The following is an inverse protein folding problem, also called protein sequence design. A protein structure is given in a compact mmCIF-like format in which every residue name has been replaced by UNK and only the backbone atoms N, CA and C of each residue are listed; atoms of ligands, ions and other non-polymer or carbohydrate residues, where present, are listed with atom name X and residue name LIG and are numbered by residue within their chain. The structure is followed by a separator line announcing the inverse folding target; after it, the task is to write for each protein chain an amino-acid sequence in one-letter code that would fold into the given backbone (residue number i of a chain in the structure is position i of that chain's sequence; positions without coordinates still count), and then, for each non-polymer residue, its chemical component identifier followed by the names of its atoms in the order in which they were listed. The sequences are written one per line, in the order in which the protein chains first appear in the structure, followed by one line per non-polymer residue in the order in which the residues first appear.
data_IF_568257949607
#
_entry.id   IF_568257949607
#
_cell.length_a   1.000
_cell.length_b   1.000
_cell.length_c   1.000
_cell.angle_alpha   90.00
_cell.angle_beta   90.00
_cell.angle_gamma   90.00
#
_symmetry.space_group_name_H-M   'P 1'
#
loop_
_entity.id
_entity.type
_entity.pdbx_description
1 polymer ?
#
# COMPACT_ATOMS: atom_id res chain seq x y z
N UNK A 1 1.76 0.75 -13.31
CA UNK A 1 0.31 0.91 -14.17
C UNK A 1 -1.34 1.06 -12.80
N UNK A 2 -0.53 1.03 -11.63
CA UNK A 2 -1.52 0.73 -10.45
C UNK A 2 -1.81 2.58 -10.18
N UNK A 3 -0.91 3.29 -10.09
CA UNK A 3 -1.25 4.52 -10.16
C UNK A 3 -2.40 5.50 -10.74
N UNK A 4 -3.57 5.31 -10.82
CA UNK A 4 -5.07 5.82 -11.25
C UNK A 4 -5.32 6.72 -10.39
N UNK A 5 -4.82 6.58 -8.89
CA UNK A 5 -4.85 8.07 -7.99
C UNK A 5 -4.34 9.06 -8.54
N UNK A 6 -2.73 8.87 -8.57
CA UNK A 6 -2.00 9.75 -9.06
C UNK A 6 -2.29 10.47 -10.47
N UNK A 7 -2.70 9.41 -11.27
CA UNK A 7 -3.09 9.86 -12.86
C UNK A 7 -4.45 10.92 -12.66
N UNK A 8 -5.10 10.44 -11.64
CA UNK A 8 -6.52 11.76 -11.53
C UNK A 8 -6.13 13.00 -10.73
N UNK A 9 -5.21 13.31 -10.35
CA UNK A 9 -4.41 14.62 -9.42
C UNK A 9 -4.02 15.45 -10.70
N UNK A 10 -3.19 14.65 -11.72
CA UNK A 10 -2.47 14.98 -13.10
C UNK A 10 -3.13 15.37 -13.98
N UNK A 11 -4.30 14.41 -14.58
CA UNK A 11 -5.00 15.08 -15.57
C UNK A 11 -6.96 14.88 -15.35
N UNK A 12 -6.94 15.09 -14.26
CA UNK A 12 -8.01 15.29 -13.61
C UNK A 12 -9.54 14.05 -14.26
N UNK A 13 -8.77 12.96 -14.42
CA UNK A 13 -9.12 11.93 -14.78
C UNK A 13 -9.06 10.65 -14.18
N UNK A 14 -10.54 9.76 -13.20
CA UNK A 14 -9.90 8.67 -12.86
C UNK A 14 -10.30 7.81 -13.47
N UNK A 15 -9.17 6.91 -13.61
CA UNK A 15 -9.86 5.78 -14.90
C UNK A 15 -9.22 4.45 -14.25
N UNK A 16 -10.36 3.57 -14.20
CA UNK A 16 -9.56 2.20 -12.94
C UNK A 16 -9.56 0.71 -14.56
N UNK A 17 -10.17 1.51 -15.95
CA UNK A 17 -9.86 0.63 -17.00
C UNK A 17 -8.76 0.12 -17.50
N UNK A 18 -7.66 -0.60 -16.46
CA UNK A 18 -6.13 -0.98 -16.87
C UNK A 18 -6.13 -2.34 -16.30
N UNK A 19 -4.99 -2.74 -16.60
CA UNK A 19 -4.97 -4.20 -15.81
C UNK A 19 -3.92 -3.85 -14.19
N UNK A 20 -3.99 -4.65 -13.49
CA UNK A 20 -3.94 -4.63 -12.00
C UNK A 20 -2.41 -5.68 -12.01
N UNK A 21 -1.59 -4.88 -11.83
CA UNK A 21 -0.05 -5.55 -11.62
C UNK A 21 0.08 -5.42 -10.50
N UNK A 22 0.75 -6.73 -10.07
CA UNK A 22 1.27 -7.02 -8.45
C UNK A 22 2.66 -6.57 -8.12
N UNK A 23 3.18 -5.99 -7.05
CA UNK A 23 3.94 -5.08 -6.79
C UNK A 23 4.64 -5.30 -5.74
N UNK A 24 5.96 -4.78 -5.11
CA UNK A 24 6.54 -5.33 -3.91
C UNK A 24 5.77 -4.45 -2.88
N UNK A 25 4.40 -3.84 -3.20
CA UNK A 25 3.83 -2.66 -2.24
C UNK A 25 2.45 -3.40 -2.30
N UNK A 26 2.04 -4.58 -2.06
CA UNK A 26 0.60 -5.07 -2.31
C UNK A 26 -0.62 -4.18 -1.66
N UNK A 27 -0.61 -3.67 -0.91
CA UNK A 27 -1.70 -2.63 -0.10
C UNK A 27 -1.98 -1.23 -1.21
N UNK A 28 -0.87 -0.90 -1.78
CA UNK A 28 -1.08 -0.28 -3.33
C UNK A 28 -1.96 -0.83 -4.31
N UNK A 29 -1.34 -2.00 -5.00
CA UNK A 29 -2.39 -2.84 -6.04
C UNK A 29 -3.45 -2.78 -5.86
N UNK A 30 -4.04 -1.78 -5.99
CA UNK A 30 -5.50 -1.42 -6.31
C UNK A 30 -5.57 -0.57 -7.36
N UNK A 31 -7.02 -0.65 -7.62
CA UNK A 31 -7.25 0.57 -8.90
C UNK A 31 -8.62 0.95 -8.32
N UNK A 32 -9.32 1.01 -6.98
CA UNK A 32 -10.15 1.95 -6.77
C UNK A 32 -9.38 2.33 -5.63
N UNK A 33 -9.45 3.54 -5.76
CA UNK A 33 -8.62 3.93 -4.20
C UNK A 33 -10.08 4.72 -3.34
N UNK A 34 -10.24 3.83 -2.59
CA UNK A 34 -11.68 4.11 -1.39
C UNK A 34 -11.70 5.29 -0.96
N UNK A 35 -10.10 5.76 -0.60
CA UNK A 35 -10.58 7.31 0.77
C UNK A 35 -10.76 8.64 -0.61
N UNK A 36 -10.33 8.07 -1.56
CA UNK A 36 -10.57 9.60 -2.37
C UNK A 36 -11.72 9.95 -2.59
N UNK A 37 -13.04 9.09 -2.71
CA UNK A 37 -14.26 9.47 -2.66
C UNK A 37 -14.39 10.15 -1.29
N UNK A 38 -13.79 10.38 -0.12
CA UNK A 38 -14.32 11.17 0.68
C UNK A 38 -13.51 12.36 0.64
N UNK A 39 -12.11 12.39 0.10
CA UNK A 39 -11.54 13.90 0.21
C UNK A 39 -11.70 14.65 -0.68
N UNK A 40 -12.71 14.09 -2.22
CA UNK A 40 -13.69 14.62 -3.06
C UNK A 40 -15.05 15.13 -2.59
N UNK A 41 -15.41 14.44 -1.81
CA UNK A 41 -16.63 14.64 -1.05
C UNK A 41 -16.23 16.34 0.09
N UNK A 42 -14.98 16.27 0.33
CA UNK A 42 -14.86 17.47 1.31
C UNK A 42 -14.30 18.61 0.90
N UNK A 43 -13.94 18.34 -0.21
CA UNK A 43 -12.89 19.51 -1.19
C UNK A 43 -13.92 20.25 -1.94
N UNK A 44 -15.45 19.15 -2.02
CA UNK A 44 -16.51 19.65 -3.29
C UNK A 44 -17.39 19.75 -2.19
N UNK A 45 -17.89 20.89 -1.32
CA UNK A 45 -18.02 21.15 -0.37
C UNK A 45 -19.11 20.62 0.00
N UNK A 46 -18.42 19.28 0.29
CA UNK A 46 -19.86 17.92 1.11
C UNK A 46 -20.94 17.65 0.36
N UNK A 47 -20.94 18.18 -1.06
CA UNK A 47 -21.75 17.86 -2.02
C UNK A 47 -22.17 16.13 -2.46
N UNK A 48 -23.26 15.52 -1.65
CA UNK A 48 -23.49 14.21 -1.84
C UNK A 48 -24.13 13.78 -3.25
N UNK A 49 -24.60 14.49 -3.79
CA UNK A 49 -24.96 14.46 -5.41
C UNK A 49 -24.12 14.36 -6.20
N UNK A 50 -23.49 14.78 -6.13
CA UNK A 50 -22.01 14.74 -7.20
C UNK A 50 -21.08 14.03 -6.72
N UNK A 51 -20.94 13.69 -5.44
CA UNK A 51 -19.96 12.73 -4.81
C UNK A 51 -20.81 11.69 -5.42
N UNK A 52 -21.71 10.90 -5.37
CA UNK A 52 -22.91 9.99 -5.51
C UNK A 52 -22.51 9.95 -7.28
N UNK A 53 -23.12 11.02 -7.83
CA UNK A 53 -22.73 10.66 -9.70
C UNK A 53 -21.36 10.02 -9.84
N UNK A 54 -20.25 10.76 -9.54
CA UNK A 54 -18.87 10.33 -9.93
C UNK A 54 -18.52 8.85 -9.59
N UNK A 55 -19.16 8.60 -8.20
CA UNK A 55 -19.21 6.55 -8.04
C UNK A 55 -19.95 5.87 -8.72
N UNK A 56 -21.05 6.56 -8.67
CA UNK A 56 -22.26 5.53 -10.42
C UNK A 56 -21.46 5.89 -11.85
N UNK A 57 -20.96 6.74 -12.10
CA UNK A 57 -20.14 6.36 -13.32
C UNK A 57 -18.82 5.69 -13.17
N UNK A 58 -18.18 5.83 -11.84
CA UNK A 58 -16.90 5.05 -11.88
C UNK A 58 -17.43 3.54 -11.85
N UNK A 59 -18.51 3.24 -11.15
CA UNK A 59 -19.09 1.86 -10.96
C UNK A 59 -19.37 1.50 -12.77
N UNK A 60 -20.36 2.10 -13.25
CA UNK A 60 -20.74 1.99 -14.49
C UNK A 60 -19.95 1.65 -15.41
N UNK A 61 -19.06 2.91 -15.85
CA UNK A 61 -18.34 2.83 -17.10
C UNK A 61 -16.66 2.85 -16.50
N UNK A 62 -16.20 2.28 -15.42
CA UNK A 62 -14.96 2.67 -14.64
C UNK A 62 -14.38 3.77 -14.64
N UNK A 63 -14.97 5.14 -15.01
CA UNK A 63 -14.31 6.23 -14.89
C UNK A 63 -15.12 7.24 -14.76
N UNK A 64 -14.36 8.57 -14.33
CA UNK A 64 -15.49 9.78 -14.11
C UNK A 64 -13.89 10.87 -14.36
N UNK A 65 -14.60 12.15 -14.41
CA UNK A 65 -13.98 13.01 -14.49
C UNK A 65 -14.00 14.34 -13.37
N UNK A 66 -13.26 14.86 -13.07
CA UNK A 66 -12.91 15.51 -11.65
C UNK A 66 -13.50 16.79 -12.21
N UNK A 67 -13.91 17.74 -12.18
CA UNK A 67 -14.32 19.36 -12.40
C UNK A 67 -13.64 20.26 -12.30
N UNK A 68 -12.62 21.07 -13.45
CA UNK A 68 -11.45 22.06 -12.96
C UNK A 68 -11.36 22.42 -11.73
N UNK A 69 -12.18 23.09 -11.52
CA UNK A 69 -12.62 23.67 -10.18
C UNK A 69 -12.58 22.73 -9.15
N UNK A 70 -12.76 22.02 -8.66
CA UNK A 70 -12.40 20.97 -7.98
C UNK A 70 -11.07 20.43 -7.85
N UNK A 71 -10.65 20.24 -9.16
CA UNK A 71 -9.23 19.34 -9.49
C UNK A 71 -8.46 20.80 -8.55
N UNK A 72 -8.46 21.48 -9.28
CA UNK A 72 -7.59 23.05 -8.60
C UNK A 72 -7.76 22.70 -7.06
N UNK A 73 -8.55 22.93 -6.25
CA UNK A 73 -8.81 22.59 -4.75
C UNK A 73 -8.32 21.38 -4.87
N UNK A 74 -8.10 19.94 -5.02
CA UNK A 74 -7.54 18.89 -4.95
C UNK A 74 -6.16 19.18 -5.40
N UNK A 75 -5.40 20.02 -6.22
CA UNK A 75 -3.92 20.02 -6.10
C UNK A 75 -3.54 21.10 -5.15
N UNK A 76 -4.15 22.08 -4.99
CA UNK A 76 -3.56 22.83 -3.56
C UNK A 76 -3.82 22.49 -2.69
N UNK A 77 -3.74 20.95 -2.11
CA UNK A 77 -3.84 20.26 -0.92
C UNK A 77 -3.15 18.99 -0.88
N UNK A 78 -3.17 18.42 -2.25
CA UNK A 78 -2.60 17.62 -2.29
C UNK A 78 -1.32 16.94 -3.69
N UNK A 79 -0.12 16.51 -3.06
CA UNK A 79 0.75 16.40 -4.23
C UNK A 79 0.41 14.43 -4.59
N UNK A 80 1.34 14.21 -5.73
CA UNK A 80 1.79 12.58 -5.95
C UNK A 80 2.69 12.17 -6.32
N UNK A 81 3.07 11.09 -6.53
CA UNK A 81 4.18 10.71 -6.82
C UNK A 81 4.00 8.84 -6.64
N UNK A 82 4.62 8.12 -7.56
CA UNK A 82 4.77 6.94 -7.54
C UNK A 82 6.22 6.00 -8.25
N UNK A 83 6.36 5.12 -7.63
CA UNK A 83 7.79 4.38 -7.66
C UNK A 83 7.13 3.16 -8.67
N UNK A 84 8.00 2.28 -9.32
CA UNK A 84 7.95 1.00 -9.98
C UNK A 84 8.98 0.34 -9.00
N UNK A 85 9.07 -1.57 -9.25
CA UNK A 85 9.24 -2.18 -8.54
C UNK A 85 11.29 -1.60 -8.29
N UNK A 86 11.88 -1.53 -9.06
CA UNK A 86 13.22 -1.27 -9.31
C UNK A 86 13.58 0.14 -8.82
N UNK A 87 12.70 0.77 -8.77
CA UNK A 87 13.30 2.28 -8.24
C UNK A 87 12.76 2.16 -6.65
N UNK A 88 11.17 1.75 -6.43
CA UNK A 88 11.36 1.10 -4.88
C UNK A 88 12.29 0.41 -4.14
N UNK A 89 12.99 -0.62 -4.81
CA UNK A 89 13.97 -1.48 -3.98
C UNK A 89 15.08 -0.39 -3.99
N UNK A 90 15.92 0.45 -4.81
CA UNK A 90 16.35 1.31 -4.54
C UNK A 90 16.37 2.47 -3.45
N UNK A 91 15.35 2.76 -3.27
CA UNK A 91 14.71 3.62 -2.58
C UNK A 91 14.70 3.03 -1.20
N UNK A 92 14.69 1.62 -1.11
CA UNK A 92 14.67 0.74 0.34
C UNK A 92 15.90 1.11 0.66
N UNK A 93 16.54 0.64 -0.38
CA UNK A 93 18.41 0.44 0.12
C UNK A 93 19.12 1.80 0.19
N UNK A 94 18.81 2.89 -0.49
CA UNK A 94 18.96 4.36 -0.17
C UNK A 94 18.92 5.01 0.86
N UNK A 95 17.22 4.83 1.96
CA UNK A 95 16.99 4.82 3.36
C UNK A 95 17.96 4.25 4.07
N UNK A 96 17.66 3.01 3.72
CA UNK A 96 19.16 1.87 5.19
C UNK A 96 20.20 2.70 5.02
N UNK A 97 21.27 2.62 3.75
CA UNK A 97 22.45 3.39 3.87
C UNK A 97 22.92 4.65 4.29
N UNK A 98 21.50 5.54 4.13
CA UNK A 98 22.17 6.78 4.37
C UNK A 98 21.49 7.45 5.67
N UNK A 99 19.97 7.01 6.56
CA UNK A 99 19.91 6.64 7.44
C UNK A 99 20.01 5.72 8.70
N UNK A 100 20.71 4.66 8.51
CA UNK A 100 20.29 3.68 9.25
C UNK A 100 18.99 2.81 9.39
N UNK A 101 18.27 3.62 9.23
CA UNK A 101 16.77 3.10 8.71
C UNK A 101 15.68 2.00 8.27
N UNK A 102 15.62 0.69 8.42
CA UNK A 102 15.18 0.15 7.73
C UNK A 102 13.43 0.28 7.55
N UNK A 103 12.98 0.51 5.93
CA UNK A 103 11.73 0.45 6.07
C UNK A 103 11.04 -0.22 5.19
N UNK A 104 9.33 -0.39 5.05
CA UNK A 104 8.85 -0.98 4.02
C UNK A 104 8.85 -0.11 2.80
N UNK A 105 8.39 -1.44 1.49
CA UNK A 105 8.36 -0.65 0.25
C UNK A 105 7.54 0.51 0.25
N UNK A 106 6.59 0.48 0.80
CA UNK A 106 5.20 1.55 0.66
C UNK A 106 5.79 2.86 1.56
N UNK A 107 6.63 2.82 2.70
CA UNK A 107 7.36 3.60 3.20
C UNK A 107 8.54 3.92 2.16
N UNK A 108 8.85 3.48 1.55
CA UNK A 108 10.29 3.49 0.47
C UNK A 108 9.86 4.28 -0.66
N UNK A 109 8.33 4.13 -1.36
CA UNK A 109 7.70 5.01 -2.06
C UNK A 109 7.70 6.91 -1.54
N UNK A 110 7.18 6.36 -0.07
CA UNK A 110 6.75 7.94 0.11
C UNK A 110 7.33 8.73 0.91
N UNK A 111 8.83 7.96 1.17
CA UNK A 111 10.17 8.51 1.91
C UNK A 111 10.78 9.26 0.16
N UNK A 112 10.45 8.58 -0.83
CA UNK A 112 11.45 8.74 -2.22
C UNK A 112 11.08 10.29 -2.88
N UNK A 113 9.28 10.42 -2.56
CA UNK A 113 8.52 11.14 -3.07
C UNK A 113 8.72 12.68 -2.29
N UNK A 114 8.76 12.13 -0.79
CA UNK A 114 8.64 13.39 -0.09
C UNK A 114 9.60 13.91 0.15
N UNK A 115 11.31 13.44 -0.46
CA UNK A 115 12.52 14.02 -0.75
C UNK A 115 12.46 14.44 -1.90
N UNK A 116 11.98 14.60 -3.12
CA UNK A 116 11.84 15.47 -4.37
C UNK A 116 10.49 16.25 -4.01
N UNK A 117 9.84 16.13 -2.92
CA UNK A 117 8.64 17.48 -2.91
C UNK A 117 9.09 18.15 -1.82
N UNK A 118 10.39 17.95 -0.85
CA UNK A 118 10.22 18.73 0.20
C UNK A 118 10.96 19.78 0.28
N UNK A 119 10.39 20.79 1.19
CA UNK A 119 10.46 22.79 1.06
C UNK A 119 11.04 22.41 2.14
N UNK A 120 12.95 23.11 2.14
CA UNK A 120 13.60 23.45 3.34
C UNK A 120 12.75 24.22 4.28
N UNK A 121 12.10 24.73 4.39
CA UNK A 121 10.98 26.19 4.92
C UNK A 121 9.88 25.26 5.84
N UNK A 122 9.60 24.13 5.39
CA UNK A 122 8.48 23.37 5.84
C UNK A 122 9.29 21.79 5.80
N UNK A 123 8.64 21.43 7.42
CA UNK A 123 9.27 19.70 7.85
C UNK A 123 8.12 19.09 7.17
N UNK A 124 8.38 17.98 6.29
CA UNK A 124 8.41 16.94 5.65
C UNK A 124 8.09 15.67 6.65
N UNK A 125 6.85 15.14 6.48
CA UNK A 125 6.72 14.25 8.06
C UNK A 125 6.06 12.62 7.09
N UNK A 126 7.02 12.28 6.60
CA UNK A 126 6.94 10.37 6.34
C UNK A 126 6.25 9.28 7.27
N UNK A 127 5.25 8.88 6.58
CA UNK A 127 4.30 8.51 7.81
C UNK A 127 4.77 6.94 7.23
N UNK A 128 5.82 6.02 8.32
CA UNK A 128 5.98 4.57 8.25
C UNK A 128 4.93 4.27 8.31
N UNK A 129 4.01 2.91 7.82
CA UNK A 129 2.91 2.54 7.75
C UNK A 129 2.63 1.23 8.38
N UNK A 130 3.92 0.45 7.93
CA UNK A 130 4.23 -0.49 8.14
C UNK A 130 5.41 -1.34 8.78
N UNK A 131 5.87 -2.87 9.15
CA UNK A 131 6.86 -2.86 9.60
C UNK A 131 7.75 -3.43 8.28
N UNK A 132 9.10 -3.09 8.10
CA UNK A 132 9.67 -3.96 6.97
C UNK A 132 9.60 -4.66 7.20
N UNK A 133 9.76 -5.89 8.25
CA UNK A 133 9.74 -7.67 8.78
C UNK A 133 8.45 -8.26 8.20
N UNK A 134 7.29 -7.50 7.93
CA UNK A 134 6.07 -7.64 7.04
C UNK A 134 6.45 -8.25 5.74
N UNK A 135 7.05 -7.33 5.13
CA UNK A 135 7.81 -7.19 4.15
C UNK A 135 9.56 -7.78 3.99
N UNK A 136 9.88 -8.62 4.73
CA UNK A 136 11.11 -9.22 4.63
C UNK A 136 11.92 -9.90 3.76
N UNK A 137 10.61 -10.10 2.21
CA UNK A 137 11.34 -10.56 1.23
C UNK A 137 11.70 -9.27 0.52
N UNK A 138 11.15 -8.85 0.01
CA UNK A 138 11.23 -7.94 -0.69
C UNK A 138 12.26 -6.63 -0.19
N UNK A 139 11.91 -6.57 1.08
CA UNK A 139 13.16 -5.61 1.96
C UNK A 139 14.59 -6.38 1.93
N UNK A 140 14.81 -7.55 2.30
CA UNK A 140 16.24 -8.70 1.85
C UNK A 140 16.86 -8.53 0.43
N UNK A 141 15.88 -8.61 -0.88
CA UNK A 141 16.48 -8.57 -1.67
C UNK A 141 16.70 -6.98 -2.28
N UNK A 142 16.50 -5.89 -1.82
CA UNK A 142 16.49 -4.55 -2.38
C UNK A 142 17.93 -4.31 -1.40
N UNK A 143 18.10 -4.54 -0.23
CA UNK A 143 19.17 -5.24 0.36
C UNK A 143 20.70 -5.43 -0.27
N UNK A 144 20.00 -6.65 -0.52
CA UNK A 144 21.35 -8.08 -0.64
C UNK A 144 21.02 -8.76 -1.66
N UNK A 145 20.03 -8.62 -2.39
CA UNK A 145 19.43 -9.37 -3.27
C UNK A 145 19.11 -10.88 -3.12
N UNK A 146 18.53 -11.93 -3.82
CA UNK A 146 17.96 -12.99 -3.29
C UNK A 146 18.37 -14.02 -2.57
N UNK A 147 17.61 -14.40 -1.92
CA UNK A 147 18.24 -15.09 -0.40
C UNK A 147 18.28 -16.42 -1.18
N UNK A 148 19.27 -17.64 -0.61
CA UNK A 148 19.28 -18.80 -1.36
C UNK A 148 18.66 -19.76 -0.15
N UNK A 149 17.14 -19.84 -0.33
CA UNK A 149 16.21 -20.23 0.74
C UNK A 149 16.33 -22.15 1.17
N UNK A 150 16.51 -22.80 2.02
CA UNK A 150 16.50 -24.02 2.25
C UNK A 150 15.11 -24.80 2.48
N UNK A 151 13.97 -23.34 2.97
CA UNK A 151 12.66 -24.19 2.86
C UNK A 151 12.09 -24.54 1.59
N UNK A 152 10.98 -25.48 1.85
CA UNK A 152 10.30 -26.15 0.64
C UNK A 152 8.63 -25.23 0.27
N UNK A 153 8.09 -24.82 1.65
CA UNK A 153 6.74 -23.92 1.71
C UNK A 153 7.16 -22.39 1.78
N UNK A 154 5.93 -21.34 1.30
CA UNK A 154 6.33 -20.10 1.52
C UNK A 154 6.49 -19.92 2.95
N UNK A 155 5.48 -20.30 3.87
CA UNK A 155 5.44 -19.77 5.06
C UNK A 155 6.72 -19.93 5.70
N UNK A 156 7.73 -21.45 5.50
CA UNK A 156 8.83 -21.36 5.99
C UNK A 156 9.79 -20.43 5.75
N UNK A 157 10.07 -20.10 4.03
CA UNK A 157 10.50 -19.32 3.52
C UNK A 157 10.16 -17.58 3.89
N UNK A 158 9.54 -17.28 4.20
CA UNK A 158 8.87 -16.10 5.06
C UNK A 158 9.55 -15.81 6.24
N UNK A 159 10.21 -16.84 7.02
CA UNK A 159 10.36 -16.72 8.28
C UNK A 159 11.86 -16.83 7.79
N UNK A 160 12.98 -17.71 7.05
CA UNK A 160 13.68 -17.38 6.74
C UNK A 160 14.37 -16.04 5.91
N UNK A 161 13.60 -15.45 5.94
CA UNK A 161 14.03 -13.97 4.89
C UNK A 161 13.99 -13.17 6.26
N UNK A 162 12.94 -13.50 7.30
CA UNK A 162 12.99 -12.32 8.83
C UNK A 162 13.99 -12.69 9.57
N UNK A 163 14.47 -14.21 9.58
CA UNK A 163 15.72 -14.32 10.52
C UNK A 163 16.90 -13.41 9.71
N UNK A 164 17.35 -13.64 7.75
CA UNK A 164 18.18 -13.45 7.35
C UNK A 164 18.34 -11.74 7.40
N UNK A 165 17.13 -11.45 7.33
CA UNK A 165 16.79 -10.07 7.58
C UNK A 165 17.45 -9.26 8.96
N UNK A 166 16.99 -9.81 9.98
CA UNK A 166 17.49 -9.54 11.64
C UNK A 166 18.63 -9.82 11.52
N UNK A 167 19.40 -10.97 11.16
CA UNK A 167 20.57 -11.20 11.52
C UNK A 167 21.77 -10.20 10.58
N UNK A 168 21.41 -9.86 9.63
CA UNK A 168 21.82 -8.34 8.32
C UNK A 168 22.13 -7.64 8.84
N UNK A 169 20.91 -6.85 9.62
CA UNK A 169 20.88 -5.72 10.11
C UNK A 169 21.16 -5.20 11.56
N UNK A 170 20.93 -6.57 12.01
CA UNK A 170 20.55 -6.03 13.29
C UNK A 170 19.69 -5.43 14.01
N UNK A 171 18.57 -5.05 13.22
CA UNK A 171 17.10 -4.82 13.71
C UNK A 171 16.72 -6.36 13.94
N UNK A 172 15.29 -6.09 15.14
CA UNK A 172 14.67 -7.09 15.67
C UNK A 172 13.50 -6.88 15.02
N UNK A 173 13.08 -8.33 14.48
CA UNK A 173 11.53 -8.13 14.23
C UNK A 173 10.34 -8.24 15.15
N UNK A 174 9.26 -7.56 15.02
CA UNK A 174 8.46 -7.22 15.80
C UNK A 174 7.67 -8.60 16.80
N UNK A 175 7.67 -8.44 17.70
CA UNK A 175 7.63 -10.12 18.45
C UNK A 175 6.33 -10.86 18.18
N UNK A 176 4.88 -9.53 17.56
CA UNK A 176 3.78 -10.21 17.13
C UNK A 176 4.24 -10.79 15.68
N UNK A 177 4.95 -10.60 14.83
CA UNK A 177 5.08 -11.60 13.73
C UNK A 177 5.48 -12.67 14.12
N UNK A 178 7.37 -12.74 14.68
CA UNK A 178 8.01 -13.67 15.03
C UNK A 178 7.30 -15.18 15.82
N UNK A 179 6.30 -14.29 16.74
CA UNK A 179 5.68 -15.43 17.37
C UNK A 179 4.31 -16.30 16.37
N UNK A 180 3.92 -15.35 15.17
CA UNK A 180 3.61 -16.73 14.18
C UNK A 180 4.24 -17.61 14.00
N UNK A 181 5.55 -18.09 14.14
CA UNK A 181 6.07 -19.36 13.60
C UNK A 181 5.70 -20.22 14.44
N UNK A 182 5.12 -20.37 15.66
CA UNK A 182 4.44 -21.34 16.50
C UNK A 182 3.01 -21.25 16.71
N UNK A 183 2.36 -20.47 16.35
CA UNK A 183 0.87 -19.87 16.20
C UNK A 183 -0.10 -21.26 15.62
N UNK A 184 -0.91 -21.83 15.67
CA UNK A 184 -1.76 -22.56 15.17
C UNK A 184 -2.48 -21.58 14.08
N UNK A 185 -2.92 -22.14 13.16
CA UNK A 185 -4.38 -21.02 12.39
C UNK A 185 -5.21 -21.22 12.93
N UNK A 186 -6.21 -20.31 13.06
CA UNK A 186 -7.13 -20.23 13.93
C UNK A 186 -7.94 -20.71 13.11
N UNK A 187 -8.54 -20.24 12.15
CA UNK A 187 -9.53 -20.07 11.00
C UNK A 187 -8.68 -20.77 9.60
N UNK A 188 -9.22 -21.86 9.02
CA UNK A 188 -8.62 -22.72 8.43
C UNK A 188 -9.86 -22.66 6.85
N UNK A 189 -11.14 -22.52 7.28
CA UNK A 189 -12.57 -22.61 6.22
C UNK A 189 -12.62 -21.17 5.24
N UNK A 190 -12.20 -21.71 3.84
CA UNK A 190 -12.85 -20.51 3.23
C UNK A 190 -14.12 -20.71 2.62
N UNK A 191 -14.87 -19.54 2.07
CA UNK A 191 -16.09 -19.84 1.65
C UNK A 191 -16.12 -18.68 0.57
N UNK A 192 -17.38 -19.27 -0.20
CA UNK A 192 -17.58 -18.34 -1.59
C UNK A 192 -18.31 -17.11 -0.67
N UNK A 193 -18.04 -15.90 -1.91
CA UNK A 193 -19.28 -14.81 -1.03
C UNK A 193 -19.58 -14.63 -0.88
N UNK A 194 -21.18 -15.42 -1.82
CA UNK A 194 -22.45 -15.39 -1.25
C UNK A 194 -22.75 -16.14 -0.14
N UNK A 195 -21.87 -16.98 0.59
CA UNK A 195 -22.10 -17.30 1.74
C UNK A 195 -21.38 -16.75 2.75
N UNK A 196 -20.80 -15.52 2.75
CA UNK A 196 -20.31 -14.83 4.22
C UNK A 196 -21.53 -14.26 4.58
N UNK A 197 -22.94 -13.83 4.46
CA UNK A 197 -23.40 -13.57 5.06
C UNK A 197 -23.84 -14.44 6.37
N UNK A 198 -24.52 -15.96 5.91
CA UNK A 198 -24.72 -16.60 7.03
C UNK A 198 -23.97 -17.14 7.53
N UNK A 199 -22.57 -17.22 7.64
CA UNK A 199 -21.32 -17.77 8.11
C UNK A 199 -21.28 -16.53 8.97
N UNK A 200 -21.30 -14.97 8.88
CA UNK A 200 -20.83 -14.05 9.74
C UNK A 200 -21.95 -14.57 10.82
N UNK A 201 -23.35 -14.56 10.38
CA UNK A 201 -24.45 -14.58 11.55
C UNK A 201 -24.64 -16.13 11.99
N UNK A 202 -24.07 -16.93 11.18
CA UNK A 202 -23.50 -18.40 12.00
C UNK A 202 -22.64 -18.69 13.35
N UNK A 203 -21.75 -17.69 12.97
CA UNK A 203 -20.44 -17.66 14.10
C UNK A 203 -21.06 -16.37 15.31
N UNK A 204 -21.72 -15.36 14.84
CA UNK A 204 -22.17 -14.49 15.81
C UNK A 204 -23.12 -15.36 17.12
N UNK A 205 -24.18 -16.18 16.44
CA UNK A 205 -24.98 -17.30 17.46
C UNK A 205 -24.00 -17.68 18.18
N UNK A 206 -22.89 -18.11 18.13
CA UNK A 206 -21.86 -19.36 19.06
C UNK A 206 -21.88 -17.70 19.82
N UNK A 207 -21.28 -17.07 20.31
CA UNK A 207 -20.97 -15.79 21.20
C UNK A 207 -20.95 -15.48 22.17
#
# INVERSE_FOLDING_TARGET
PNHALGDSLETGVYDRRRDLVRTSSPSMDILVSSNLERALYYLDDMDPVRTAARMAALKADGIYRIEPELLDKFRAVYGCGWLDDAETSDAVREAWETTGRLIDPHTAVAWKIAQEQASPEVPMVVLSTASPFKFCRDVFNALYGPLKLKSTTPEAAAFEYMDALADSTGVEPPQCLSALRTQSVRFNAVYDVDQAPERVLAAAAKL
#
